data_IF_683681207611
#
_entry.id   IF_683681207611
#
_cell.length_a   1.000
_cell.length_b   1.000
_cell.length_c   1.000
_cell.angle_alpha   90.00
_cell.angle_beta   90.00
_cell.angle_gamma   90.00
#
_symmetry.space_group_name_H-M   'P 1'
#
loop_
_entity.id
_entity.type
_entity.pdbx_description
1 polymer ?
#
# COMPACT_ATOMS: atom_id res chain seq x y z
N UNK A 1 13.70 -22.14 43.10
CA UNK A 1 14.01 -20.78 42.53
C UNK A 1 13.53 -20.72 41.16
N UNK A 2 12.66 -19.76 40.38
CA UNK A 2 11.46 -20.26 39.25
C UNK A 2 12.33 -18.47 38.75
N UNK A 3 12.83 -19.36 37.60
CA UNK A 3 13.38 -18.16 36.45
C UNK A 3 12.23 -17.62 35.59
N UNK A 4 12.12 -15.85 35.94
CA UNK A 4 11.00 -15.35 35.70
C UNK A 4 11.92 -14.99 34.38
N UNK A 5 10.98 -15.40 32.96
CA UNK A 5 11.57 -15.25 31.65
C UNK A 5 12.04 -13.55 31.42
N UNK A 6 12.84 -12.87 30.83
CA UNK A 6 12.73 -11.41 30.63
C UNK A 6 12.06 -11.12 29.72
N UNK A 7 10.62 -10.31 29.86
CA UNK A 7 9.93 -9.76 28.73
C UNK A 7 10.70 -8.70 28.39
N UNK A 8 11.40 -8.75 26.92
CA UNK A 8 11.35 -8.00 25.65
C UNK A 8 10.86 -7.02 25.34
N UNK A 9 11.39 -6.03 26.00
CA UNK A 9 10.33 -4.64 26.42
C UNK A 9 10.73 -3.86 25.02
N UNK A 10 10.03 -3.47 24.00
CA UNK A 10 9.94 -2.89 22.75
C UNK A 10 10.08 -1.89 23.50
N UNK A 11 11.34 -0.75 22.97
CA UNK A 11 11.54 0.32 23.42
C UNK A 11 10.37 1.17 22.50
N UNK A 12 9.25 2.04 22.54
CA UNK A 12 8.81 3.36 22.04
C UNK A 12 9.78 3.91 21.05
N UNK A 13 9.42 3.49 20.05
CA UNK A 13 9.87 3.77 18.05
C UNK A 13 8.96 4.86 18.22
N UNK A 14 9.69 6.52 18.22
CA UNK A 14 9.07 7.77 17.64
C UNK A 14 8.96 7.70 15.72
N UNK A 15 7.62 8.19 15.53
CA UNK A 15 7.47 7.70 14.33
C UNK A 15 7.97 8.75 13.73
N UNK A 16 8.46 8.85 12.39
CA UNK A 16 9.20 10.07 11.35
C UNK A 16 7.44 10.84 11.15
N UNK A 17 7.29 11.89 11.05
CA UNK A 17 6.27 12.93 10.66
C UNK A 17 6.30 12.59 8.87
N UNK A 18 7.22 12.49 8.19
CA UNK A 18 7.77 11.94 7.22
C UNK A 18 8.20 10.73 6.84
N UNK A 19 6.85 9.92 6.30
CA UNK A 19 7.47 8.30 5.85
C UNK A 19 8.00 8.82 5.06
N UNK A 20 9.26 7.15 4.41
CA UNK A 20 9.82 7.18 3.64
C UNK A 20 9.10 6.25 2.73
N UNK A 21 8.73 6.96 1.17
CA UNK A 21 8.28 5.98 0.55
C UNK A 21 9.46 5.16 -0.26
N UNK A 22 9.19 4.03 -0.10
CA UNK A 22 9.97 3.19 -0.52
C UNK A 22 9.41 2.82 -1.95
N UNK A 23 8.38 2.50 -2.58
CA UNK A 23 7.78 2.20 -3.88
C UNK A 23 6.17 2.73 -4.10
N UNK A 24 5.75 3.32 -5.25
CA UNK A 24 4.42 3.60 -5.58
C UNK A 24 4.11 3.42 -6.68
N UNK A 25 3.09 3.11 -6.72
CA UNK A 25 1.96 2.77 -7.82
C UNK A 25 1.08 3.83 -8.71
N UNK A 26 0.61 3.91 -9.47
CA UNK A 26 -0.56 5.02 -10.18
C UNK A 26 -1.02 4.19 -11.03
N UNK A 27 -2.14 4.46 -11.25
CA UNK A 27 -3.10 3.23 -11.82
C UNK A 27 -4.52 4.04 -12.16
N UNK A 28 -4.55 4.38 -13.71
CA UNK A 28 -6.21 4.52 -14.31
C UNK A 28 -6.38 3.93 -14.99
N UNK A 29 -8.11 4.07 -14.73
CA UNK A 29 -8.79 3.13 -15.72
C UNK A 29 -9.65 4.13 -16.94
N UNK A 30 -8.70 4.51 -17.99
CA UNK A 30 -9.23 5.98 -18.71
C UNK A 30 -10.93 5.66 -19.80
N UNK A 31 -11.24 4.04 -19.80
CA UNK A 31 -12.81 3.84 -19.95
C UNK A 31 -14.08 4.13 -19.23
N UNK A 32 -13.33 4.39 -18.06
CA UNK A 32 -14.21 4.71 -17.40
C UNK A 32 -15.11 6.02 -16.95
N UNK A 33 -16.04 6.66 -17.01
CA UNK A 33 -16.71 7.87 -17.14
C UNK A 33 -16.58 8.69 -16.05
N UNK A 34 -15.71 8.35 -14.73
CA UNK A 34 -15.55 8.74 -13.95
C UNK A 34 -13.89 9.46 -13.65
N UNK A 35 -13.41 8.96 -14.75
CA UNK A 35 -11.54 9.04 -14.65
C UNK A 35 -11.24 8.13 -13.47
N UNK A 36 -11.76 7.22 -13.16
CA UNK A 36 -11.23 6.27 -12.08
C UNK A 36 -9.78 6.06 -11.50
N UNK A 37 -9.34 6.14 -10.48
CA UNK A 37 -7.79 6.39 -10.53
C UNK A 37 -7.70 5.59 -8.83
N UNK A 38 -6.77 4.89 -9.36
CA UNK A 38 -5.82 3.86 -8.06
C UNK A 38 -4.17 4.49 -7.53
N UNK A 39 -4.39 4.69 -6.76
CA UNK A 39 -3.00 4.96 -5.81
C UNK A 39 -2.26 3.75 -4.54
N UNK A 40 -0.99 3.43 -5.01
CA UNK A 40 -1.12 2.60 -3.91
C UNK A 40 0.52 2.77 -3.49
N UNK A 41 1.27 2.45 -1.84
CA UNK A 41 2.82 2.87 -2.08
C UNK A 41 2.97 2.29 -0.80
N UNK A 42 3.92 1.76 -0.70
CA UNK A 42 4.73 1.17 0.93
C UNK A 42 5.15 2.49 1.43
N UNK A 43 5.23 2.48 2.62
CA UNK A 43 5.69 3.77 3.49
C UNK A 43 6.57 2.52 4.81
N UNK A 44 7.84 3.37 4.87
CA UNK A 44 8.61 3.05 5.87
C UNK A 44 8.79 3.80 7.00
N UNK A 45 8.48 3.28 7.95
CA UNK A 45 8.46 4.59 9.28
C UNK A 45 9.05 3.76 10.79
N UNK A 46 10.40 3.91 11.52
CA UNK A 46 11.04 3.45 12.53
C UNK A 46 10.72 1.84 12.33
N UNK A 47 11.00 1.36 11.40
CA UNK A 47 11.08 -0.10 10.90
C UNK A 47 9.79 -0.84 11.36
N UNK A 48 8.61 -0.24 10.33
CA UNK A 48 7.39 -0.61 10.68
C UNK A 48 6.94 -0.52 8.92
N UNK A 49 6.87 -1.06 7.96
CA UNK A 49 5.71 -0.92 6.80
C UNK A 49 4.70 -0.89 6.79
N UNK A 50 4.05 0.13 5.72
CA UNK A 50 2.63 0.62 5.68
C UNK A 50 2.45 0.59 4.36
N UNK A 51 1.77 -0.82 3.84
CA UNK A 51 0.71 -0.51 2.46
C UNK A 51 0.09 0.56 2.33
N UNK A 52 -0.28 1.42 2.16
CA UNK A 52 -1.14 2.40 1.57
C UNK A 52 -1.25 2.52 0.66
N UNK A 53 -2.72 2.86 0.22
CA UNK A 53 -4.02 2.92 -0.95
C UNK A 53 -4.80 4.07 -1.22
N UNK A 54 -5.03 4.83 -1.99
CA UNK A 54 -6.55 5.38 -2.15
C UNK A 54 -6.96 5.20 -3.53
N UNK A 55 -8.58 5.23 -3.82
CA UNK A 55 -8.98 4.69 -5.57
C UNK A 55 -10.08 5.97 -5.23
N UNK A 56 -10.19 6.84 -6.37
CA UNK A 56 -11.66 7.46 -6.49
C UNK A 56 -11.72 7.83 -8.30
N UNK A 57 -12.59 9.14 -8.58
CA UNK A 57 -12.73 8.93 -9.53
C UNK A 57 -13.17 10.90 -9.62
N UNK A 58 -12.86 11.40 -10.77
CA UNK A 58 -12.86 12.77 -10.70
C UNK A 58 -12.60 13.61 -10.04
N UNK A 59 -10.83 13.56 -9.82
CA UNK A 59 -9.92 13.66 -8.82
C UNK A 59 -10.44 13.58 -7.50
N UNK A 60 -11.22 12.77 -6.81
CA UNK A 60 -11.47 12.98 -5.79
C UNK A 60 -11.40 11.64 -5.17
N UNK A 61 -10.99 11.59 -3.81
CA UNK A 61 -10.29 10.03 -3.28
C UNK A 61 -11.79 9.94 -2.24
N UNK A 62 -12.25 8.55 -2.71
CA UNK A 62 -13.55 8.08 -2.38
C UNK A 62 -13.02 6.71 -1.30
N UNK A 63 -11.88 6.05 -1.87
CA UNK A 63 -11.12 4.86 -0.56
C UNK A 63 -10.20 5.32 -0.46
N UNK A 64 -10.00 5.27 0.76
CA UNK A 64 -8.43 5.30 1.13
C UNK A 64 -8.15 4.34 2.63
N UNK A 65 -7.13 3.05 2.49
CA UNK A 65 -6.98 1.99 3.33
C UNK A 65 -5.33 2.22 3.69
N UNK A 66 -5.31 1.70 4.63
CA UNK A 66 -3.90 0.71 5.19
C UNK A 66 -3.40 -0.21 5.25
N UNK A 67 -2.98 -1.15 5.33
CA UNK A 67 -2.08 -1.77 5.82
C UNK A 67 -0.79 -2.66 6.47
N UNK A 68 -0.36 -2.76 7.88
CA UNK A 68 0.76 -2.40 8.31
C UNK A 68 1.31 -3.67 8.51
N UNK A 69 2.54 -3.87 8.12
CA UNK A 69 3.51 -5.23 8.27
C UNK A 69 5.03 -5.06 8.73
N UNK A 70 5.14 -6.11 9.83
CA UNK A 70 6.45 -6.20 10.19
C UNK A 70 7.91 -6.39 9.10
N UNK A 71 7.35 -6.81 8.30
CA UNK A 71 7.95 -6.68 7.14
C UNK A 71 8.14 -6.38 5.62
N UNK A 72 9.34 -5.39 4.97
CA UNK A 72 9.43 -5.19 3.60
C UNK A 72 8.89 -5.83 2.59
N UNK A 73 9.36 -7.55 2.97
CA UNK A 73 9.19 -8.55 1.84
C UNK A 73 7.33 -8.71 1.96
N UNK A 74 6.68 -8.89 3.07
CA UNK A 74 5.06 -9.23 3.28
C UNK A 74 4.07 -7.90 2.60
N UNK A 75 4.79 -6.67 3.01
CA UNK A 75 4.47 -5.35 2.53
C UNK A 75 4.55 -5.44 1.21
N UNK A 76 5.57 -6.02 0.06
CA UNK A 76 5.78 -5.67 -0.86
C UNK A 76 5.06 -6.65 -2.08
N UNK A 77 4.71 -8.08 -1.46
CA UNK A 77 4.25 -8.76 -1.57
C UNK A 77 2.57 -8.67 -2.04
N UNK A 78 1.96 -7.79 -0.70
CA UNK A 78 0.68 -7.23 -1.49
C UNK A 78 0.58 -6.31 -2.14
N UNK A 79 1.50 -4.98 -2.23
CA UNK A 79 1.45 -4.15 -3.06
C UNK A 79 1.82 -4.84 -4.47
N UNK A 80 2.88 -5.65 -4.96
CA UNK A 80 2.60 -6.50 -6.00
C UNK A 80 1.47 -7.08 -6.28
N UNK A 81 0.32 -8.01 -5.69
CA UNK A 81 -0.33 -8.35 -5.82
C UNK A 81 -1.65 -7.51 -6.02
N UNK A 82 -1.85 -6.21 -5.49
CA UNK A 82 -2.85 -5.50 -5.81
C UNK A 82 -2.61 -4.90 -6.93
N UNK A 83 -1.07 -4.42 -7.20
CA UNK A 83 -1.04 -3.94 -8.89
C UNK A 83 -1.27 -4.51 -9.82
N UNK A 84 -0.92 -5.85 -9.68
CA UNK A 84 -1.37 -7.49 -11.10
C UNK A 84 -2.39 -7.42 -11.09
N UNK A 85 -3.16 -7.94 -10.12
CA UNK A 85 -4.84 -7.83 -9.68
C UNK A 85 -5.18 -6.54 -10.45
N UNK A 86 -5.25 -5.19 -10.72
CA UNK A 86 -5.57 -4.31 -10.61
C UNK A 86 -5.40 -3.80 -12.30
N UNK A 87 -4.08 -4.39 -13.15
CA UNK A 87 -3.57 -4.41 -14.32
C UNK A 87 -4.01 -5.29 -14.85
N UNK A 88 -4.77 -6.53 -14.58
CA UNK A 88 -4.50 -7.71 -15.36
C UNK A 88 -6.03 -7.46 -16.62
N UNK A 89 -5.14 -7.49 -17.67
CA UNK A 89 -6.39 -7.44 -18.63
C UNK A 89 -7.62 -8.22 -18.81
N UNK A 90 -7.35 -9.58 -18.10
CA UNK A 90 -8.34 -10.40 -18.10
C UNK A 90 -9.34 -10.68 -16.45
N UNK A 91 -9.25 -9.43 -16.13
CA UNK A 91 -9.65 -8.74 -15.01
C UNK A 91 -11.35 -8.96 -14.37
N UNK A 92 -12.44 -9.68 -13.86
CA UNK A 92 -13.46 -10.27 -13.97
C UNK A 92 -14.07 -8.41 -13.57
N UNK A 93 -13.61 -7.78 -12.70
CA UNK A 93 -14.32 -6.22 -12.98
C UNK A 93 -14.16 -5.20 -14.05
N UNK A 94 -15.30 -4.92 -14.51
CA UNK A 94 -15.04 -4.14 -15.77
C UNK A 94 -14.63 -2.92 -15.81
N UNK A 95 -13.30 -2.55 -14.54
CA UNK A 95 -12.48 -1.69 -14.91
C UNK A 95 -11.20 -2.33 -15.10
N UNK A 96 -10.76 -2.27 -16.17
CA UNK A 96 -9.48 -2.32 -16.55
C UNK A 96 -8.52 -1.06 -16.54
N UNK A 97 -7.39 -1.47 -15.28
CA UNK A 97 -6.45 -0.30 -15.32
C UNK A 97 -5.70 -0.25 -15.62
N UNK A 98 -4.70 0.57 -16.55
CA UNK A 98 -3.47 1.20 -17.32
C UNK A 98 -2.43 1.50 -15.86
N UNK A 99 -1.14 1.07 -16.15
CA UNK A 99 -0.26 1.46 -15.15
C UNK A 99 0.10 2.81 -15.82
N UNK A 100 0.43 4.17 -14.98
CA UNK A 100 0.88 5.29 -15.76
C UNK A 100 2.35 5.01 -14.90
N UNK A 101 2.17 4.87 -13.91
CA UNK A 101 3.92 4.95 -13.10
C UNK A 101 4.06 3.63 -12.55
N UNK A 102 4.99 2.66 -12.12
CA UNK A 102 5.21 1.85 -10.87
C UNK A 102 7.09 1.85 -10.92
N UNK A 103 7.14 2.53 -9.45
CA UNK A 103 8.65 2.72 -8.76
C UNK A 103 8.97 2.27 -7.96
#
# INVERSE_FOLDING_TARGET
MTEIAAVKIKKPRQLSLFPEIICSAYLVATESPRSAFYRIWIEANAGLFMVCKESGGNDKVIDQRAWSFDSLEDARKLFDRKVKSKSNPDRKSPRKYTIVYNI
#
